data_IF_861292280250
#
_entry.id   IF_861292280250
#
_cell.length_a   1.000
_cell.length_b   1.000
_cell.length_c   1.000
_cell.angle_alpha   90.00
_cell.angle_beta   90.00
_cell.angle_gamma   90.00
#
_symmetry.space_group_name_H-M   'P 1'
#
loop_
_entity.id
_entity.type
_entity.pdbx_description
1 polymer ?
#
# COMPACT_ATOMS: atom_id res chain seq x y z
N UNK A 1 -21.97 10.94 -1.22
CA UNK A 1 -21.78 9.29 -1.66
C UNK A 1 -20.22 8.80 -1.67
N UNK A 2 -19.79 8.27 -0.49
CA UNK A 2 -18.50 7.72 -0.76
C UNK A 2 -18.52 6.81 -2.02
N UNK A 3 -17.27 6.69 -2.90
CA UNK A 3 -17.04 5.98 -4.40
C UNK A 3 -16.64 4.18 -3.30
N UNK A 4 -17.70 3.57 -4.05
CA UNK A 4 -17.78 2.15 -3.75
C UNK A 4 -16.32 1.55 -3.77
N UNK A 5 -15.26 1.51 -2.38
CA UNK A 5 -14.26 1.23 -2.47
C UNK A 5 -14.28 -0.10 -1.80
N UNK A 6 -14.80 -1.53 -2.71
CA UNK A 6 -14.97 -2.85 -2.36
C UNK A 6 -13.84 -3.18 -2.84
N UNK A 7 -12.54 -3.66 -1.99
CA UNK A 7 -11.64 -3.95 -2.43
C UNK A 7 -11.88 -5.60 -2.85
N UNK A 8 -12.56 -6.42 -2.02
CA UNK A 8 -13.25 -7.75 -2.65
C UNK A 8 -14.06 -8.29 -3.59
N UNK A 9 -14.34 -7.33 -4.59
CA UNK A 9 -14.95 -7.21 -6.16
C UNK A 9 -14.31 -7.27 -7.37
N UNK A 10 -14.22 -8.16 -8.14
CA UNK A 10 -12.99 -8.34 -9.03
C UNK A 10 -13.71 -6.96 -10.32
N UNK A 11 -14.65 -6.08 -9.89
CA UNK A 11 -15.08 -5.42 -11.19
C UNK A 11 -15.71 -4.18 -10.78
N UNK A 12 -15.20 -2.26 -10.67
CA UNK A 12 -15.51 -1.83 -9.83
C UNK A 12 -14.29 -0.57 -10.23
N UNK A 13 -14.41 1.02 -9.87
CA UNK A 13 -13.68 1.56 -9.60
C UNK A 13 -12.02 1.72 -9.43
N UNK A 14 -12.18 0.94 -8.60
CA UNK A 14 -10.64 0.25 -7.72
C UNK A 14 -9.53 -0.01 -8.75
N UNK A 15 -10.33 -1.27 -9.90
CA UNK A 15 -10.06 -1.71 -10.93
C UNK A 15 -9.45 -1.58 -11.64
N UNK A 16 -10.35 -0.68 -12.60
CA UNK A 16 -9.40 1.22 -13.23
C UNK A 16 -8.70 1.67 -12.88
N UNK A 17 -8.76 2.01 -11.54
CA UNK A 17 -7.89 2.71 -10.71
C UNK A 17 -6.79 2.13 -10.72
N UNK A 18 -6.20 0.79 -10.28
CA UNK A 18 -5.52 -0.01 -10.17
C UNK A 18 -4.34 -0.09 -11.68
N UNK A 19 -5.85 -0.20 -12.88
CA UNK A 19 -4.78 -0.19 -14.11
C UNK A 19 -4.33 1.14 -14.33
N UNK A 20 -4.94 2.17 -14.28
CA UNK A 20 -4.44 3.43 -14.52
C UNK A 20 -2.86 3.91 -13.62
N UNK A 21 -3.09 3.29 -12.23
CA UNK A 21 -1.84 3.21 -11.50
C UNK A 21 -0.87 2.53 -11.44
N UNK A 22 -0.73 1.43 -12.44
CA UNK A 22 -0.15 0.32 -12.90
C UNK A 22 0.49 1.07 -14.13
N UNK A 23 -0.19 1.68 -15.29
CA UNK A 23 0.80 2.18 -16.32
C UNK A 23 0.96 3.57 -15.72
N UNK A 24 0.78 4.57 -15.34
CA UNK A 24 1.17 5.55 -14.70
C UNK A 24 3.00 5.54 -13.90
N UNK A 25 2.60 4.37 -12.92
CA UNK A 25 3.63 3.55 -12.05
C UNK A 25 4.50 2.85 -12.64
N UNK A 26 4.71 2.25 -13.91
CA UNK A 26 5.38 1.28 -15.25
C UNK A 26 7.07 1.77 -14.87
N UNK A 27 7.46 2.78 -14.85
CA UNK A 27 8.85 3.58 -14.52
C UNK A 27 9.31 3.48 -13.57
N UNK A 28 10.91 3.32 -13.11
CA UNK A 28 11.42 3.66 -11.94
C UNK A 28 11.58 5.25 -11.57
N UNK A 29 11.51 5.84 -12.47
CA UNK A 29 11.44 7.22 -12.45
C UNK A 29 9.84 7.84 -11.41
N UNK A 30 9.47 6.96 -12.64
CA UNK A 30 7.84 7.74 -12.21
C UNK A 30 7.35 7.21 -10.35
N UNK A 31 8.30 6.01 -9.80
CA UNK A 31 7.53 5.71 -8.88
C UNK A 31 8.61 6.11 -7.78
N UNK A 32 9.82 7.21 -8.31
CA UNK A 32 10.85 7.29 -7.49
C UNK A 32 9.88 8.73 -6.87
N UNK A 33 9.33 9.38 -8.12
CA UNK A 33 9.06 10.81 -7.73
C UNK A 33 7.60 10.72 -7.10
N UNK A 34 6.52 9.68 -7.34
CA UNK A 34 5.02 9.32 -6.61
C UNK A 34 5.48 9.13 -5.42
N UNK A 35 7.08 7.93 -4.67
CA UNK A 35 7.02 7.79 -3.14
C UNK A 35 7.30 9.13 -2.55
N UNK A 36 7.67 10.28 -3.01
CA UNK A 36 7.87 11.58 -2.44
C UNK A 36 7.41 12.51 -2.44
N UNK A 37 5.93 12.26 -2.97
CA UNK A 37 5.31 13.09 -3.32
C UNK A 37 3.81 13.28 -1.90
N UNK A 38 4.29 14.30 -1.46
CA UNK A 38 2.97 14.49 0.19
C UNK A 38 1.74 14.67 -0.74
N UNK A 39 1.40 15.05 -1.91
CA UNK A 39 -0.02 15.40 -2.25
C UNK A 39 -0.67 14.38 -2.57
N UNK A 40 -0.30 12.69 -2.66
CA UNK A 40 -1.10 12.31 -3.16
C UNK A 40 -2.24 11.56 -2.18
N UNK A 41 -3.23 11.15 -3.25
CA UNK A 41 -4.47 11.44 -2.19
C UNK A 41 -4.16 10.07 -1.46
N UNK A 42 -4.57 10.04 -0.12
CA UNK A 42 -4.53 8.23 0.82
C UNK A 42 -5.37 7.47 0.13
N UNK A 43 -6.28 7.34 -0.66
CA UNK A 43 -6.80 6.32 -0.90
C UNK A 43 -5.84 5.93 -2.17
N UNK A 44 -5.91 6.32 -3.03
CA UNK A 44 -4.89 6.13 -3.99
C UNK A 44 -3.21 5.81 -3.13
N UNK A 45 -2.64 6.41 -2.04
CA UNK A 45 -1.42 5.25 -1.72
C UNK A 45 -1.80 3.96 -0.97
N UNK A 46 -3.06 3.66 -0.39
CA UNK A 46 -3.80 2.50 0.02
C UNK A 46 -3.98 1.13 -1.29
N UNK A 47 -4.03 1.91 -2.05
CA UNK A 47 -4.04 0.96 -3.32
C UNK A 47 -3.04 0.80 -3.77
N UNK A 48 -1.87 1.81 -4.15
CA UNK A 48 -0.45 1.57 -4.50
C UNK A 48 -0.04 0.60 -3.57
N UNK A 49 -0.07 0.57 -1.97
CA UNK A 49 0.25 -0.40 -0.94
C UNK A 49 -0.30 -1.86 -1.12
N UNK A 50 -1.54 -1.97 -1.42
CA UNK A 50 -2.84 -3.50 -1.38
C UNK A 50 -1.94 -4.00 -2.61
N UNK A 51 -1.80 -3.36 -3.94
CA UNK A 51 -1.10 -4.15 -5.08
C UNK A 51 -0.14 -3.99 -4.75
N UNK A 52 0.74 -3.34 -4.11
CA UNK A 52 2.23 -4.35 -3.62
C UNK A 52 2.08 -5.18 -3.14
N UNK A 53 1.75 -5.47 -1.94
CA UNK A 53 1.24 -6.65 -0.80
C UNK A 53 1.12 -7.42 -1.58
N UNK A 54 0.18 -7.88 -2.44
CA UNK A 54 -1.22 -8.55 -3.07
C UNK A 54 0.62 -9.22 -3.95
N UNK A 55 0.82 -8.32 -5.24
CA UNK A 55 1.81 -8.73 -5.99
C UNK A 55 3.54 -9.83 -4.92
N UNK A 56 3.78 -9.23 -3.94
CA UNK A 56 4.48 -9.76 -2.53
C UNK A 56 4.36 -10.81 -2.20
N UNK A 57 2.97 -11.07 -1.72
CA UNK A 57 2.03 -12.62 -1.52
C UNK A 57 2.27 -13.51 -2.96
N UNK A 58 1.70 -13.00 -4.01
CA UNK A 58 1.72 -13.87 -4.69
C UNK A 58 2.80 -14.62 -5.57
N UNK A 59 4.00 -13.38 -4.99
CA UNK A 59 5.48 -14.41 -5.29
C UNK A 59 5.81 -14.63 -4.42
N UNK A 60 6.04 -14.92 -3.39
CA UNK A 60 6.50 -15.93 -1.98
C UNK A 60 7.40 -14.79 -1.87
N UNK A 61 7.16 -13.38 -1.30
CA UNK A 61 8.40 -12.54 -1.04
C UNK A 61 7.83 -11.69 0.14
N UNK A 62 6.63 -11.99 1.07
CA UNK A 62 6.29 -11.80 2.42
C UNK A 62 6.64 -11.89 3.22
N UNK A 63 8.39 -11.63 3.11
CA UNK A 63 9.05 -12.39 4.20
C UNK A 63 8.65 -11.28 5.83
N UNK A 64 7.67 -10.38 5.88
CA UNK A 64 7.59 -9.56 6.79
C UNK A 64 6.18 -9.55 7.16
N UNK A 65 5.13 -10.69 6.71
CA UNK A 65 3.96 -11.40 6.73
C UNK A 65 2.94 -10.09 6.36
N UNK A 66 3.61 -8.95 5.42
CA UNK A 66 1.84 -7.95 5.16
C UNK A 66 0.86 -8.55 4.65
N UNK A 67 0.97 -9.69 4.09
CA UNK A 67 -0.51 -10.24 3.57
C UNK A 67 -1.21 -10.26 4.68
N UNK A 68 -1.34 -10.48 6.14
CA UNK A 68 -2.46 -9.80 6.83
C UNK A 68 -3.36 -8.87 7.44
N UNK A 69 -1.93 -7.93 6.55
CA UNK A 69 -2.49 -6.36 6.52
C UNK A 69 -3.21 -6.12 5.32
N UNK A 70 -3.07 -6.87 3.71
CA UNK A 70 -4.02 -7.06 2.83
C UNK A 70 -5.07 -7.29 3.32
N UNK A 71 -5.35 -8.62 3.99
CA UNK A 71 -6.65 -9.10 4.48
C UNK A 71 -7.59 -8.32 5.38
N UNK A 72 -6.65 -7.77 5.97
CA UNK A 72 -7.66 -6.85 6.72
C UNK A 72 -7.84 -5.36 6.09
N UNK A 73 -7.35 -5.06 5.09
CA UNK A 73 -7.51 -4.31 4.33
C UNK A 73 -8.57 -4.52 3.49
N UNK A 74 -8.77 -5.85 2.73
CA UNK A 74 -9.70 -6.14 1.91
C UNK A 74 -11.13 -6.22 2.83
N UNK A 75 -10.89 -6.57 4.45
CA UNK A 75 -12.42 -6.96 5.17
C UNK A 75 -12.80 -5.32 5.69
N UNK A 76 -11.81 -4.68 4.91
CA UNK A 76 -12.47 -3.09 5.62
C UNK A 76 -12.08 -2.69 6.71
N UNK A 77 -11.39 -3.34 7.60
CA UNK A 77 -11.13 -3.28 9.16
C UNK A 77 -10.30 -1.90 9.69
N UNK A 78 -9.57 -1.38 8.22
CA UNK A 78 -9.10 0.28 8.32
C UNK A 78 -9.34 0.91 7.54
N UNK A 79 -11.10 1.46 7.89
CA UNK A 79 -12.94 1.63 7.74
C UNK A 79 -12.27 2.72 6.16
N UNK A 80 -13.00 3.60 5.95
CA UNK A 80 -13.59 4.66 4.51
C UNK A 80 -12.27 5.57 4.42
N UNK A 81 -11.34 5.01 3.74
CA UNK A 81 -10.59 5.89 2.67
C UNK A 81 -10.27 7.59 2.71
N UNK A 82 -10.84 8.30 3.80
CA UNK A 82 -10.82 9.79 3.77
C UNK A 82 -9.80 9.81 4.58
N UNK A 83 -9.19 9.38 5.21
CA UNK A 83 -8.00 10.02 6.01
C UNK A 83 -7.14 8.21 6.59
N UNK A 84 -5.66 9.20 6.69
CA UNK A 84 -4.94 8.02 7.26
C UNK A 84 -5.29 7.23 9.03
N UNK A 85 -5.66 6.16 8.32
CA UNK A 85 -5.80 5.13 9.30
C UNK A 85 -5.17 4.65 10.40
N UNK A 86 -5.05 5.17 11.37
CA UNK A 86 -3.68 5.05 12.78
C UNK A 86 -3.40 3.69 12.94
N UNK A 87 -4.72 2.63 12.34
CA UNK A 87 -4.71 0.99 12.37
C UNK A 87 -3.78 0.63 11.69
N UNK A 88 -4.13 1.65 10.35
CA UNK A 88 -3.49 0.83 9.13
C UNK A 88 -1.50 1.29 9.05
N UNK A 89 -1.38 2.29 9.41
CA UNK A 89 -0.08 2.72 9.80
C UNK A 89 0.58 1.95 11.10
N UNK A 90 -0.40 1.74 11.92
CA UNK A 90 0.28 1.03 13.25
C UNK A 90 0.47 -0.72 12.44
N UNK A 91 0.03 -1.02 12.08
CA UNK A 91 -0.10 -2.46 11.39
C UNK A 91 1.05 -2.14 10.35
N UNK A 92 1.11 -1.79 9.89
CA UNK A 92 2.50 -1.24 8.68
C UNK A 92 4.48 -1.08 9.61
N UNK A 93 3.68 -0.06 10.35
CA UNK A 93 5.45 -0.06 11.66
C UNK A 93 5.55 -1.21 12.46
N UNK A 94 4.63 -1.69 12.61
CA UNK A 94 5.06 -3.35 13.48
C UNK A 94 5.28 -4.59 12.49
N UNK A 95 4.90 -4.05 11.43
CA UNK A 95 5.60 -5.37 10.03
C UNK A 95 7.34 -4.76 10.08
N UNK A 96 7.49 -3.58 10.04
CA UNK A 96 8.63 -2.96 9.56
C UNK A 96 9.58 -3.03 10.74
N UNK A 97 9.03 -3.12 11.79
CA UNK A 97 9.75 -3.23 13.43
C UNK A 97 9.63 -4.95 13.55
N UNK A 98 9.01 -5.38 13.67
CA UNK A 98 8.90 -6.59 13.91
C UNK A 98 9.29 -8.06 12.31
N UNK A 99 8.92 -7.53 11.37
CA UNK A 99 9.47 -8.79 10.50
C UNK A 99 10.73 -8.24 10.32
N UNK A 100 11.29 -7.12 9.70
CA UNK A 100 12.63 -6.13 9.35
C UNK A 100 13.59 -6.24 10.12
N UNK A 101 13.20 -5.76 11.86
CA UNK A 101 13.99 -5.13 11.99
C UNK A 101 14.37 -3.50 12.17
N UNK A 102 13.48 -2.94 11.67
CA UNK A 102 13.52 -1.54 11.28
C UNK A 102 13.22 -1.04 12.87
N UNK A 103 13.96 0.46 12.46
CA UNK A 103 13.50 1.59 13.59
C UNK A 103 11.89 1.76 13.38
N UNK A 104 11.21 1.98 14.33
CA UNK A 104 10.24 2.88 13.61
C UNK A 104 10.27 4.07 13.00
N UNK A 105 9.07 4.36 12.23
CA UNK A 105 9.01 5.27 11.58
C UNK A 105 8.32 6.39 12.21
N UNK A 106 8.82 7.48 12.00
CA UNK A 106 8.66 9.66 13.03
C UNK A 106 7.39 10.04 12.33
N UNK A 107 6.97 9.59 11.17
CA UNK A 107 5.39 10.04 10.57
C UNK A 107 4.60 8.60 9.93
N UNK A 108 3.48 8.88 9.59
CA UNK A 108 2.45 8.35 8.74
C UNK A 108 3.08 7.87 7.22
N UNK A 109 3.36 8.82 6.49
CA UNK A 109 3.66 9.31 5.73
C UNK A 109 5.09 8.07 5.59
N UNK A 110 6.07 8.11 6.48
CA UNK A 110 7.07 7.69 6.52
C UNK A 110 6.60 6.33 6.34
N UNK A 111 6.34 5.07 7.17
CA UNK A 111 5.75 4.23 7.51
C UNK A 111 5.39 3.26 6.43
N UNK A 112 4.27 4.36 5.15
CA UNK A 112 3.95 3.80 4.16
C UNK A 112 5.05 3.82 3.38
N UNK A 113 6.03 5.27 3.08
CA UNK A 113 7.11 5.13 2.36
C UNK A 113 8.29 3.67 2.51
N UNK A 114 8.01 3.56 3.64
CA UNK A 114 9.30 2.35 4.22
C UNK A 114 8.94 0.94 3.72
N UNK A 115 6.98 0.94 4.11
CA UNK A 115 6.31 -0.27 3.48
C UNK A 115 6.56 -0.74 2.47
N UNK A 116 6.24 0.01 1.69
CA UNK A 116 6.36 -0.23 0.05
C UNK A 116 8.03 0.18 -0.58
N UNK A 117 8.85 0.67 0.24
CA UNK A 117 10.26 0.64 -0.44
C UNK A 117 10.53 -1.12 0.25
N UNK A 118 10.30 -1.33 1.25
CA UNK A 118 10.84 -2.97 1.93
C UNK A 118 9.77 -4.20 0.63
N UNK A 119 8.97 -3.62 0.79
CA UNK A 119 8.19 -4.99 -0.37
C UNK A 119 9.21 -4.67 -2.15
N UNK A 120 9.85 -3.59 -2.12
CA UNK A 120 10.52 -3.54 -3.18
C UNK A 120 9.67 -3.11 -4.31
N UNK A 121 8.73 -1.78 -3.95
CA UNK A 121 7.92 -1.06 -5.13
C UNK A 121 8.97 -0.27 -6.15
N UNK A 122 10.39 0.24 -5.78
CA UNK A 122 11.27 1.23 -6.82
C UNK A 122 11.43 0.16 -7.57
N UNK A 123 12.15 -1.43 -7.38
CA UNK A 123 12.99 -2.29 -8.16
C UNK A 123 12.14 -2.78 -9.12
N UNK A 124 10.59 -3.27 -8.30
CA UNK A 124 9.90 -4.20 -9.43
C UNK A 124 8.68 -3.77 -9.55
N UNK A 125 7.55 -2.62 -9.32
CA UNK A 125 6.31 -2.01 -9.45
C UNK A 125 5.80 -2.58 -8.71
N UNK A 126 4.36 -2.42 -9.42
CA UNK A 126 2.66 -3.15 -9.32
C UNK A 126 2.72 -3.93 -9.67
#
# INVERSE_FOLDING_TARGET
MAPDWNWGYARGAAHDAAFELRQRLGRREDREKWIQDDSIPWDETVLCLALRIQRSCNYGRDAAGFGSVLDALAAGEYGSASAPNAALVGALSARLVEGLGQQEPGSDAEAIQRSLIALGFLEEGL
#
